data_IF_052851500939
#
_entry.id   IF_052851500939
#
_cell.length_a   1.000
_cell.length_b   1.000
_cell.length_c   1.000
_cell.angle_alpha   90.00
_cell.angle_beta   90.00
_cell.angle_gamma   90.00
#
_symmetry.space_group_name_H-M   'P 1'
#
loop_
_entity.id
_entity.type
_entity.pdbx_description
1 polymer ?
#
# COMPACT_ATOMS: atom_id res chain seq x y z
N UNK A 10 7.61 7.37 10.49
CA UNK A 10 7.13 6.43 9.73
C UNK A 10 7.18 6.89 8.60
N UNK A 11 7.18 6.18 7.68
CA UNK A 11 7.23 6.58 6.55
C UNK A 11 6.42 5.84 5.55
N UNK A 12 6.21 6.17 4.60
CA UNK A 12 5.42 5.48 3.59
C UNK A 12 5.96 5.82 2.26
N UNK A 13 6.21 4.88 1.47
CA UNK A 13 6.74 5.15 0.16
C UNK A 13 5.98 4.44 -0.92
N UNK A 14 5.35 5.04 -1.74
CA UNK A 14 4.59 4.41 -2.81
C UNK A 14 4.68 5.21 -4.08
N UNK A 15 4.48 4.60 -5.20
CA UNK A 15 4.55 5.35 -6.46
C UNK A 15 3.33 6.19 -6.64
N UNK A 16 2.23 5.56 -6.84
CA UNK A 16 0.99 6.30 -6.99
C UNK A 16 0.52 6.76 -5.63
N UNK A 17 1.35 7.38 -4.88
CA UNK A 17 0.96 7.84 -3.53
C UNK A 17 -0.03 8.96 -3.62
N UNK A 18 -0.22 9.50 -4.78
CA UNK A 18 -1.18 10.59 -4.89
C UNK A 18 -2.47 10.19 -4.27
N UNK A 19 -2.72 8.95 -4.18
CA UNK A 19 -3.95 8.49 -3.58
C UNK A 19 -3.75 7.14 -2.97
N UNK A 20 -2.99 6.33 -3.58
CA UNK A 20 -2.75 5.01 -3.03
C UNK A 20 -1.96 5.14 -1.74
N UNK A 21 -1.40 6.26 -1.50
CA UNK A 21 -0.63 6.43 -0.26
C UNK A 21 -1.53 6.55 0.93
N UNK A 22 -2.56 7.28 0.80
CA UNK A 22 -3.47 7.44 1.94
C UNK A 22 -4.40 6.27 2.07
N UNK A 23 -4.64 5.55 1.02
CA UNK A 23 -5.54 4.40 1.13
C UNK A 23 -4.83 3.24 1.74
N UNK A 24 -3.73 2.92 1.24
CA UNK A 24 -2.98 1.80 1.79
C UNK A 24 -2.32 2.20 3.10
N UNK A 25 -2.35 3.42 3.44
CA UNK A 25 -1.71 3.84 4.71
C UNK A 25 -2.72 4.27 5.72
N UNK A 26 -3.83 4.74 5.30
CA UNK A 26 -4.83 5.15 6.28
C UNK A 26 -5.45 3.95 6.91
N UNK A 27 -5.61 2.90 6.17
CA UNK A 27 -6.17 1.70 6.76
C UNK A 27 -5.46 1.44 8.07
N UNK A 28 -4.19 1.66 8.08
CA UNK A 28 -3.38 1.47 9.30
C UNK A 28 -1.92 1.44 8.92
N UNK A 29 -1.54 2.28 8.01
CA UNK A 29 -0.14 2.31 7.56
C UNK A 29 0.49 0.94 7.65
N UNK A 30 -0.22 -0.07 7.34
CA UNK A 30 0.34 -1.42 7.42
C UNK A 30 -0.04 -2.25 6.26
N UNK A 31 -0.03 -3.13 5.96
CA UNK A 31 -0.38 -3.99 4.84
C UNK A 31 0.02 -5.23 5.06
N UNK A 32 0.28 -5.40 6.17
CA UNK A 32 0.67 -6.59 6.43
C UNK A 32 -0.20 -7.64 6.00
N UNK A 33 -1.23 -7.40 6.12
CA UNK A 33 -2.11 -8.38 5.70
C UNK A 33 -1.93 -8.82 4.36
N UNK A 34 -1.34 -8.12 3.77
CA UNK A 34 -1.12 -8.50 2.47
C UNK A 34 -0.45 -7.42 1.68
N UNK A 35 0.81 -7.59 1.48
CA UNK A 35 1.59 -6.62 0.72
C UNK A 35 1.43 -6.85 -0.76
N UNK A 36 0.30 -7.26 -1.20
CA UNK A 36 0.08 -7.50 -2.63
C UNK A 36 -1.33 -7.22 -3.03
N UNK A 37 -1.55 -6.72 -4.18
CA UNK A 37 -2.90 -6.43 -4.62
C UNK A 37 -3.03 -6.60 -6.11
N UNK A 38 -4.15 -6.95 -6.58
CA UNK A 38 -4.33 -7.13 -8.03
C UNK A 38 -4.80 -5.87 -8.67
N UNK A 39 -4.39 -5.61 -9.86
CA UNK A 39 -4.81 -4.39 -10.54
C UNK A 39 -6.24 -4.46 -10.98
N UNK A 40 -6.88 -5.49 -10.69
CA UNK A 40 -8.28 -5.61 -11.09
C UNK A 40 -9.14 -5.07 -10.01
N UNK A 41 -8.58 -4.57 -8.98
CA UNK A 41 -9.36 -4.02 -7.89
C UNK A 41 -10.06 -2.78 -8.34
N UNK A 42 -11.27 -2.67 -7.99
CA UNK A 42 -12.06 -1.51 -8.36
C UNK A 42 -11.57 -0.35 -7.58
N UNK A 43 -10.70 -0.57 -6.64
CA UNK A 43 -10.18 0.52 -5.85
C UNK A 43 -9.04 1.15 -6.54
N UNK A 44 -8.11 0.43 -6.87
CA UNK A 44 -6.97 0.99 -7.54
C UNK A 44 -7.40 1.57 -8.88
N UNK A 45 -8.46 1.11 -9.42
CA UNK A 45 -8.94 1.64 -10.72
C UNK A 45 -9.49 3.00 -10.55
N UNK A 46 -9.96 3.26 -9.41
CA UNK A 46 -10.50 4.58 -9.19
C UNK A 46 -9.42 5.55 -9.08
N UNK A 47 -8.25 5.11 -8.81
CA UNK A 47 -7.14 6.01 -8.69
C UNK A 47 -6.32 5.95 -9.90
N UNK A 48 -6.32 4.89 -10.54
CA UNK A 48 -5.54 4.76 -11.72
C UNK A 48 -4.21 4.19 -11.35
N UNK A 49 -4.12 3.17 -10.68
CA UNK A 49 -2.86 2.57 -10.29
C UNK A 49 -2.71 1.32 -10.93
N UNK A 50 -2.55 0.80 -11.52
CA UNK A 50 -2.40 -0.41 -12.16
C UNK A 50 -1.48 -0.99 -12.52
N UNK A 51 -1.00 -1.72 -12.27
CA UNK A 51 -0.10 -2.31 -12.61
C UNK A 51 1.24 -2.56 -12.25
N UNK A 52 1.52 -3.15 -11.46
CA UNK A 52 2.81 -3.42 -11.08
C UNK A 52 3.34 -2.32 -10.22
N UNK A 53 2.58 -1.64 -9.57
CA UNK A 53 3.04 -0.54 -8.72
C UNK A 53 3.35 -1.05 -7.32
N UNK A 54 4.30 -0.52 -6.68
CA UNK A 54 4.66 -0.97 -5.32
C UNK A 54 4.34 0.11 -4.29
N UNK A 55 4.00 -0.27 -3.11
CA UNK A 55 3.68 0.73 -2.07
C UNK A 55 4.39 0.37 -0.77
N UNK A 56 5.07 1.28 -0.20
CA UNK A 56 5.78 0.97 1.06
C UNK A 56 5.12 1.68 2.22
N UNK A 57 5.01 1.04 3.31
CA UNK A 57 4.38 1.66 4.47
C UNK A 57 5.14 1.30 5.74
N UNK A 58 5.72 2.19 6.41
CA UNK A 58 6.47 1.89 7.64
C UNK A 58 5.84 2.56 8.84
N UNK A 59 5.75 1.90 9.93
CA UNK A 59 5.15 2.50 11.12
C UNK A 59 5.94 2.19 12.35
N UNK A 60 6.04 3.02 13.15
CA UNK A 60 6.80 2.77 14.36
C UNK A 60 6.35 3.20 15.37
N UNK A 61 5.97 2.52 16.17
CA UNK A 61 5.53 2.89 17.17
C UNK A 61 5.95 2.10 18.33
N UNK A 62 6.27 2.66 19.21
CA UNK A 62 6.70 2.00 20.38
C UNK A 62 5.73 1.49 21.08
N UNK A 63 4.82 1.61 20.71
CA UNK A 63 3.86 1.12 21.36
C UNK A 63 3.45 0.16 20.83
N UNK A 64 3.53 0.13 19.80
CA UNK A 64 3.15 -0.79 19.24
C UNK A 64 3.99 -1.50 18.61
N UNK A 65 4.72 -1.20 18.34
CA UNK A 65 5.57 -1.85 17.72
C UNK A 65 6.07 -1.29 16.63
N UNK A 66 6.80 -1.91 15.94
CA UNK A 66 7.32 -1.40 14.87
C UNK A 66 7.00 -2.21 13.78
N UNK A 67 6.66 -1.70 12.72
CA UNK A 67 6.33 -2.43 11.63
C UNK A 67 6.63 -1.90 10.29
N UNK A 68 7.07 -2.65 9.40
CA UNK A 68 7.38 -2.18 8.07
C UNK A 68 6.71 -3.07 7.05
N UNK A 69 5.92 -2.50 6.20
CA UNK A 69 5.23 -3.31 5.17
C UNK A 69 5.25 -2.61 3.83
N UNK A 70 5.02 -3.32 2.78
CA UNK A 70 5.03 -2.70 1.44
C UNK A 70 4.07 -3.44 0.52
N UNK A 71 3.13 -2.75 -0.05
CA UNK A 71 2.17 -3.43 -0.96
C UNK A 71 2.68 -3.40 -2.38
N UNK A 72 2.10 -4.16 -3.25
CA UNK A 72 2.56 -4.18 -4.66
C UNK A 72 1.44 -4.59 -5.60
N UNK A 73 0.71 -3.65 -6.10
CA UNK A 73 -0.39 -3.98 -7.04
C UNK A 73 0.15 -4.61 -8.29
N UNK A 74 -0.39 -5.71 -8.69
CA UNK A 74 0.10 -6.36 -9.91
C UNK A 74 -1.03 -7.02 -10.65
N UNK A 75 -1.04 -6.97 -11.94
CA UNK A 75 -2.11 -7.60 -12.72
C UNK A 75 -1.95 -8.99 -12.82
N UNK A 76 -2.67 -9.78 -12.78
CA UNK A 76 -2.55 -11.15 -12.88
C UNK A 76 -2.49 -11.68 -13.10
N UNK A 77 -2.27 -12.15 -13.75
CA UNK A 77 -2.21 -12.68 -14.00
C UNK A 77 -1.53 -13.26 -14.22
#
# INVERSE_FOLDING_TARGET
MKVTDHILVPKHEIVPKEEVEEILKRYNIKIQQLPKIYEDDPVIQEIGAKEGDVVRVIRKSPTAGVSIAYRLVIKRII
#
